data_IF_217222896578
#
_entry.id   IF_217222896578
#
_cell.length_a   1.000
_cell.length_b   1.000
_cell.length_c   1.000
_cell.angle_alpha   90.00
_cell.angle_beta   90.00
_cell.angle_gamma   90.00
#
_symmetry.space_group_name_H-M   'P 1'
#
loop_
_entity.id
_entity.type
_entity.pdbx_description
1 polymer ?
#
# COMPACT_ATOMS: atom_id res chain seq x y z
N UNK A 1 4.49 16.56 -1.86
CA UNK A 1 2.74 16.41 -1.83
C UNK A 1 2.66 16.13 -0.32
N UNK A 2 2.66 17.17 0.55
CA UNK A 2 2.15 17.40 2.10
C UNK A 2 0.67 16.81 2.92
N UNK A 3 0.21 15.75 2.82
CA UNK A 3 -0.51 15.10 4.02
C UNK A 3 0.00 15.04 5.31
N UNK A 4 -0.17 16.53 5.78
CA UNK A 4 -0.03 16.59 7.16
C UNK A 4 -1.38 17.21 6.85
N UNK A 5 -2.74 16.47 6.78
CA UNK A 5 -3.92 17.21 7.26
C UNK A 5 -4.07 17.67 8.74
N UNK A 6 -3.40 18.62 9.05
CA UNK A 6 -4.11 19.27 10.85
C UNK A 6 -5.45 19.29 10.53
N UNK A 7 -6.17 19.03 10.83
CA UNK A 7 -8.01 19.54 11.32
C UNK A 7 -7.87 20.60 12.37
N UNK A 8 -7.66 22.11 12.33
CA UNK A 8 -7.83 22.44 12.86
C UNK A 8 -9.15 23.29 13.72
N UNK A 9 -9.52 22.75 14.53
CA UNK A 9 -10.53 23.37 15.32
C UNK A 9 -10.67 24.29 15.80
N UNK A 10 -11.05 24.79 15.89
CA UNK A 10 -11.18 26.62 16.21
C UNK A 10 -12.10 26.69 16.72
N UNK A 11 -12.20 27.03 18.58
CA UNK A 11 -13.46 27.08 19.24
C UNK A 11 -12.63 28.11 20.22
N UNK A 12 -13.31 29.57 20.53
CA UNK A 12 -13.26 30.53 21.38
C UNK A 12 -14.38 30.45 22.60
N UNK A 13 -13.64 30.29 23.26
CA UNK A 13 -14.77 31.54 24.29
C UNK A 13 -14.40 30.99 25.66
N UNK A 14 -14.15 32.13 26.60
CA UNK A 14 -14.02 31.99 28.03
C UNK A 14 -14.76 31.57 28.64
N UNK A 15 -14.57 30.37 28.83
CA UNK A 15 -14.97 29.28 30.36
C UNK A 15 -13.79 29.38 31.35
N UNK A 16 -13.63 28.79 32.74
CA UNK A 16 -12.44 28.45 33.31
C UNK A 16 -12.94 26.34 33.19
N UNK A 17 -12.44 26.47 31.37
CA UNK A 17 -13.29 24.82 31.18
C UNK A 17 -11.18 24.55 31.99
N UNK A 18 -11.89 23.22 32.54
CA UNK A 18 -10.93 22.53 33.06
C UNK A 18 -10.10 21.68 30.90
N UNK A 19 -9.36 22.53 31.14
CA UNK A 19 -9.49 22.38 29.69
C UNK A 19 -8.59 20.62 29.16
N UNK A 20 -9.49 20.13 28.70
CA UNK A 20 -9.35 18.47 28.83
C UNK A 20 -7.93 18.43 27.93
N UNK A 21 -7.24 17.81 28.44
CA UNK A 21 -5.74 17.71 27.88
C UNK A 21 -5.69 17.71 26.54
N UNK A 22 -4.91 18.82 25.81
CA UNK A 22 -4.55 18.54 24.50
C UNK A 22 -3.80 17.01 24.03
N UNK A 23 -4.43 16.61 22.84
CA UNK A 23 -3.27 15.34 22.29
C UNK A 23 -2.28 15.39 22.95
N UNK A 24 -1.82 14.19 23.47
CA UNK A 24 -0.32 13.79 23.79
C UNK A 24 1.21 14.30 22.40
N UNK A 25 1.99 14.31 22.87
CA UNK A 25 3.20 14.37 21.62
C UNK A 25 3.06 12.74 20.85
N UNK A 26 3.05 11.76 21.64
CA UNK A 26 2.92 10.53 20.89
C UNK A 26 1.46 10.64 20.05
N UNK A 27 0.27 11.03 20.28
CA UNK A 27 -0.56 11.17 19.97
C UNK A 27 -0.91 11.82 18.78
N UNK A 28 0.14 12.69 18.56
CA UNK A 28 0.37 13.44 17.60
C UNK A 28 1.56 13.27 16.68
N UNK A 29 2.65 12.05 16.95
CA UNK A 29 3.43 11.83 16.00
C UNK A 29 4.17 12.29 16.19
N UNK A 30 5.02 12.57 17.44
CA UNK A 30 5.80 13.53 17.77
C UNK A 30 6.69 12.61 18.40
N UNK A 31 7.92 12.84 18.25
CA UNK A 31 9.09 12.17 19.81
C UNK A 31 9.05 12.79 21.09
N UNK A 32 8.43 11.20 21.93
CA UNK A 32 8.44 11.84 23.24
C UNK A 32 9.35 11.57 24.15
N UNK A 33 10.59 12.12 24.54
CA UNK A 33 11.29 11.62 26.01
C UNK A 33 10.55 11.78 27.28
N UNK A 34 10.74 10.80 27.88
CA UNK A 34 10.70 10.56 29.50
C UNK A 34 11.73 11.07 30.62
N UNK A 35 12.79 10.87 29.99
CA UNK A 35 14.18 11.34 30.60
C UNK A 35 14.48 9.72 31.28
N UNK A 36 14.06 8.54 30.94
CA UNK A 36 14.54 7.15 31.72
C UNK A 36 14.77 6.34 30.15
N UNK A 37 16.43 5.49 30.16
CA UNK A 37 16.11 5.31 29.12
C UNK A 37 15.50 4.33 28.61
N UNK A 38 14.54 3.15 29.64
CA UNK A 38 14.27 2.02 28.91
C UNK A 38 12.77 2.69 28.35
N UNK A 39 11.96 3.77 29.10
CA UNK A 39 10.95 4.61 28.54
C UNK A 39 11.43 4.87 27.04
N UNK A 40 12.17 5.82 27.29
CA UNK A 40 12.82 6.36 25.50
C UNK A 40 13.15 5.68 24.62
N UNK A 41 13.57 4.12 24.98
CA UNK A 41 13.74 3.60 24.40
C UNK A 41 12.18 3.60 23.54
N UNK A 42 11.41 2.77 24.12
CA UNK A 42 10.26 2.17 23.33
C UNK A 42 9.21 3.48 22.79
N UNK A 43 9.38 4.84 23.41
CA UNK A 43 9.07 6.34 22.63
C UNK A 43 9.53 6.27 21.34
N UNK A 44 10.80 5.58 21.45
CA UNK A 44 11.75 6.44 19.94
C UNK A 44 11.51 4.99 18.87
N UNK A 45 11.21 4.07 19.45
CA UNK A 45 11.03 2.84 18.75
C UNK A 45 9.72 3.01 17.99
N UNK A 46 8.56 3.26 19.11
CA UNK A 46 7.36 3.88 18.35
C UNK A 46 7.53 4.72 17.78
N UNK A 47 7.62 6.26 17.67
CA UNK A 47 8.22 7.02 17.30
C UNK A 47 8.24 6.74 15.28
N UNK A 48 9.48 6.23 15.54
CA UNK A 48 10.15 5.44 14.21
C UNK A 48 9.44 4.67 13.50
N UNK A 49 8.61 3.75 13.71
CA UNK A 49 7.38 2.86 12.91
C UNK A 49 5.90 3.92 12.56
N UNK A 50 5.91 5.10 13.95
CA UNK A 50 5.14 5.71 13.00
C UNK A 50 5.16 6.64 11.79
N UNK A 51 6.27 7.40 11.43
CA UNK A 51 7.82 7.68 10.51
C UNK A 51 7.10 6.81 9.41
N UNK A 52 7.75 5.58 9.48
CA UNK A 52 8.08 4.21 9.00
C UNK A 52 6.69 3.78 8.32
N UNK A 53 5.31 4.02 8.94
CA UNK A 53 3.91 3.99 8.56
C UNK A 53 3.56 4.98 7.64
N UNK A 54 4.04 6.13 8.40
CA UNK A 54 3.16 7.45 7.28
C UNK A 54 3.10 7.04 5.86
N UNK A 55 4.45 6.65 5.30
CA UNK A 55 4.76 6.30 3.69
C UNK A 55 4.49 5.34 3.43
N UNK A 56 4.24 4.65 4.38
CA UNK A 56 4.04 2.48 3.59
C UNK A 56 3.03 2.94 2.60
N UNK A 57 1.55 3.50 2.98
CA UNK A 57 0.85 3.34 1.58
C UNK A 57 1.12 3.78 0.32
N UNK A 58 2.37 4.77 0.35
CA UNK A 58 2.63 5.03 -0.65
C UNK A 58 3.64 3.89 -1.87
N UNK A 59 4.24 2.86 -1.28
CA UNK A 59 5.06 1.75 -1.11
C UNK A 59 4.86 0.87 -2.41
N UNK A 60 3.70 0.25 -1.97
CA UNK A 60 2.36 -0.69 -3.36
C UNK A 60 2.42 -0.18 -4.44
N UNK A 61 1.65 1.04 -4.08
CA UNK A 61 1.94 2.10 -5.43
C UNK A 61 3.24 2.46 -6.24
N UNK A 62 4.22 2.47 -5.74
CA UNK A 62 5.21 2.13 -5.88
C UNK A 62 6.30 1.13 -7.06
N UNK A 63 5.97 0.04 -6.38
CA UNK A 63 6.25 -1.37 -6.56
C UNK A 63 5.27 -1.63 -8.39
N UNK A 64 4.00 -1.16 -8.48
CA UNK A 64 3.07 -1.17 -9.25
C UNK A 64 3.65 -0.54 -10.47
N UNK A 65 4.12 0.96 -10.27
CA UNK A 65 4.72 1.80 -11.23
C UNK A 65 5.79 1.39 -11.72
N UNK A 66 6.85 0.79 -10.75
CA UNK A 66 8.51 -0.18 -11.46
C UNK A 66 7.37 -1.32 -12.31
N UNK A 67 6.48 -1.73 -12.46
CA UNK A 67 6.28 -3.00 -12.98
C UNK A 67 5.35 -2.54 -14.13
N UNK A 68 4.43 -1.38 -13.92
CA UNK A 68 4.02 -0.52 -15.54
C UNK A 68 5.33 -0.17 -16.08
N UNK A 69 6.01 0.58 -15.66
CA UNK A 69 6.85 0.89 -16.69
C UNK A 69 8.15 -0.16 -17.41
N UNK A 70 8.20 -0.99 -16.83
CA UNK A 70 8.28 -2.57 -17.78
C UNK A 70 7.60 -2.86 -19.05
N UNK A 71 6.49 -2.63 -18.33
CA UNK A 71 5.28 -2.80 -19.41
C UNK A 71 5.00 -1.76 -20.53
N UNK A 72 5.61 -0.55 -20.54
CA UNK A 72 5.46 0.49 -21.23
C UNK A 72 4.30 1.01 -20.99
N UNK A 73 3.67 0.55 -19.64
CA UNK A 73 2.18 1.46 -18.66
C UNK A 73 2.78 2.69 -18.21
N UNK A 74 1.75 4.05 -17.91
CA UNK A 74 1.33 5.00 -16.87
C UNK A 74 1.92 4.13 -15.44
N UNK A 75 2.47 5.11 -15.06
CA UNK A 75 2.96 4.66 -13.58
C UNK A 75 2.23 4.73 -12.89
N UNK A 76 0.60 5.46 -13.07
CA UNK A 76 -0.33 5.19 -12.38
C UNK A 76 -1.56 4.24 -12.93
N UNK A 77 -0.97 3.16 -13.30
CA UNK A 77 -1.47 2.25 -14.26
C UNK A 77 -2.50 1.27 -13.44
N UNK A 78 -3.93 1.05 -13.28
CA UNK A 78 -4.47 -0.06 -12.23
C UNK A 78 -3.70 -1.32 -12.34
N UNK A 79 -3.56 -1.86 -11.43
CA UNK A 79 -3.04 -3.48 -10.96
C UNK A 79 -3.68 -4.56 -12.43
N UNK A 80 -5.08 -4.45 -12.66
CA UNK A 80 -6.05 -4.80 -13.78
C UNK A 80 -5.16 -4.46 -14.74
N UNK A 81 -4.70 -3.41 -15.26
CA UNK A 81 -4.60 -3.29 -16.65
C UNK A 81 -2.69 -3.66 -17.12
N UNK A 82 -1.93 -3.45 -15.73
CA UNK A 82 -0.35 -3.87 -15.32
C UNK A 82 -0.38 -5.58 -15.42
N UNK A 83 -1.10 -6.20 -14.83
CA UNK A 83 -1.45 -7.77 -14.86
C UNK A 83 -2.20 -8.14 -16.44
N UNK A 84 -2.90 -7.98 -16.97
CA UNK A 84 -3.33 -7.86 -18.78
C UNK A 84 -2.43 -7.73 -19.35
N UNK A 85 -1.40 -6.62 -19.18
CA UNK A 85 -0.25 -6.56 -20.43
C UNK A 85 0.16 -7.35 -19.96
N UNK A 86 0.80 -7.84 -19.13
CA UNK A 86 1.83 -8.79 -18.27
C UNK A 86 1.23 -10.07 -19.03
N UNK A 87 0.18 -10.73 -18.69
CA UNK A 87 -0.16 -12.04 -18.78
C UNK A 87 -0.20 -11.79 -20.91
N UNK A 88 -0.13 -10.46 -21.32
CA UNK A 88 0.00 -10.74 -23.13
C UNK A 88 1.21 -10.65 -23.57
N UNK A 89 2.33 -10.10 -22.92
CA UNK A 89 3.86 -10.13 -22.99
C UNK A 89 4.41 -11.70 -22.86
N UNK A 90 3.81 -12.49 -21.61
CA UNK A 90 4.37 -13.68 -21.32
C UNK A 90 3.50 -14.76 -22.31
N UNK A 91 2.35 -14.22 -23.17
CA UNK A 91 1.65 -15.02 -23.88
C UNK A 91 2.41 -14.96 -25.10
N UNK A 92 3.04 -13.84 -25.46
CA UNK A 92 3.60 -13.12 -26.90
C UNK A 92 5.42 -14.18 -26.94
N UNK A 93 5.67 -14.37 -25.56
CA UNK A 93 6.87 -14.73 -25.43
C UNK A 93 6.65 -16.33 -25.61
N UNK A 94 6.02 -17.05 -25.25
CA UNK A 94 4.95 -18.66 -25.23
C UNK A 94 5.11 -18.87 -26.89
N UNK A 95 4.61 -17.82 -27.26
CA UNK A 95 3.96 -18.38 -28.83
C UNK A 95 5.44 -18.27 -29.77
N UNK A 96 6.29 -17.80 -29.18
CA UNK A 96 7.98 -17.55 -29.70
C UNK A 96 8.29 -18.75 -29.69
N UNK A 97 7.85 -19.63 -28.90
CA UNK A 97 8.70 -20.28 -27.92
C UNK A 97 10.08 -20.67 -26.87
N UNK A 98 9.55 -19.08 -26.00
CA UNK A 98 10.20 -19.34 -25.02
C UNK A 98 9.26 -19.10 -23.70
N UNK A 99 9.40 -19.53 -22.50
CA UNK A 99 8.82 -20.16 -21.62
C UNK A 99 8.86 -19.72 -20.24
N UNK A 100 8.66 -19.60 -19.03
CA UNK A 100 9.25 -18.92 -18.05
C UNK A 100 9.11 -19.74 -16.64
N UNK A 101 9.88 -20.04 -15.97
CA UNK A 101 9.65 -20.99 -14.63
C UNK A 101 10.16 -19.46 -13.69
N UNK A 102 8.80 -19.63 -12.27
CA UNK A 102 8.63 -18.28 -11.33
C UNK A 102 8.07 -19.17 -10.36
N UNK A 103 8.85 -18.57 -9.31
CA UNK A 103 8.64 -19.19 -8.12
C UNK A 103 9.13 -18.08 -7.14
N UNK A 104 8.00 -17.91 -6.18
CA UNK A 104 7.69 -16.82 -5.51
C UNK A 104 7.87 -17.34 -4.35
N UNK A 105 8.94 -17.62 -2.95
CA UNK A 105 9.09 -17.44 -1.86
C UNK A 105 8.75 -16.78 -0.97
N UNK A 106 8.02 -17.40 0.02
CA UNK A 106 7.14 -16.30 1.17
C UNK A 106 8.13 -15.60 2.14
N UNK A 107 7.98 -14.41 2.38
CA UNK A 107 8.77 -14.04 3.45
C UNK A 107 9.07 -14.61 4.71
N UNK A 108 10.52 -14.86 5.01
CA UNK A 108 10.58 -15.48 6.49
C UNK A 108 10.46 -14.45 7.81
N UNK A 109 10.52 -15.31 8.78
CA UNK A 109 10.19 -14.31 9.64
C UNK A 109 11.36 -12.98 10.11
N UNK A 110 12.51 -13.56 9.47
CA UNK A 110 13.72 -12.52 9.08
C UNK A 110 13.47 -11.71 7.80
N UNK A 111 12.34 -11.66 7.17
CA UNK A 111 12.11 -11.10 6.17
C UNK A 111 12.81 -11.01 5.02
N UNK A 112 13.97 -11.73 4.65
CA UNK A 112 14.47 -12.65 3.81
C UNK A 112 13.04 -13.05 2.72
N UNK A 113 13.35 -12.61 1.24
CA UNK A 113 12.42 -12.97 0.64
C UNK A 113 13.05 -13.43 -0.31
N UNK A 114 12.60 -14.63 -1.15
CA UNK A 114 13.33 -15.50 -2.72
C UNK A 114 12.35 -15.23 -3.98
N UNK A 115 13.10 -14.77 -4.66
CA UNK A 115 12.38 -15.00 -5.80
C UNK A 115 13.25 -15.59 -6.88
N UNK A 116 12.58 -16.64 -7.34
CA UNK A 116 13.61 -17.71 -7.98
C UNK A 116 12.62 -17.57 -9.40
N UNK A 117 13.48 -19.01 -10.32
CA UNK A 117 13.57 -19.18 -11.64
C UNK A 117 14.12 -18.67 -13.00
N UNK A 118 13.95 -18.71 -14.21
CA UNK A 118 14.47 -18.34 -15.03
C UNK A 118 13.60 -18.28 -16.82
N UNK A 119 14.35 -18.37 -17.93
CA UNK A 119 14.09 -17.86 -19.17
C UNK A 119 13.99 -19.57 -19.51
N UNK A 120 13.15 -20.18 -20.19
CA UNK A 120 13.26 -21.78 -20.96
C UNK A 120 13.26 -21.50 -22.45
N UNK A 121 13.62 -22.46 -23.34
CA UNK A 121 13.28 -22.53 -24.70
C UNK A 121 14.26 -21.46 -25.81
N UNK A 122 13.47 -20.78 -26.81
CA UNK A 122 14.16 -19.70 -27.44
C UNK A 122 14.12 -18.71 -26.54
N UNK A 123 15.32 -18.29 -26.02
CA UNK A 123 15.34 -16.94 -25.23
C UNK A 123 16.10 -15.78 -26.55
N UNK A 124 16.16 -14.27 -26.11
CA UNK A 124 16.50 -13.61 -26.50
C UNK A 124 16.64 -12.71 -25.47
N UNK A 125 17.56 -11.75 -25.65
CA UNK A 125 18.06 -10.53 -24.86
C UNK A 125 16.67 -9.74 -24.29
N UNK A 126 15.76 -9.20 -25.11
CA UNK A 126 14.54 -9.06 -24.74
C UNK A 126 13.33 -9.99 -23.80
N UNK A 127 13.17 -10.94 -23.76
CA UNK A 127 12.59 -12.26 -22.87
C UNK A 127 13.58 -12.18 -21.64
N UNK A 128 14.92 -11.85 -21.73
CA UNK A 128 15.87 -11.99 -20.45
C UNK A 128 15.79 -10.62 -19.62
N UNK A 129 15.42 -9.79 -20.22
CA UNK A 129 15.50 -8.32 -19.61
C UNK A 129 13.96 -7.92 -19.11
N UNK A 130 12.96 -8.47 -20.12
CA UNK A 130 11.50 -8.67 -19.58
C UNK A 130 11.25 -9.63 -18.16
N UNK A 131 11.88 -10.80 -18.22
CA UNK A 131 11.96 -11.66 -16.92
C UNK A 131 12.45 -10.75 -15.85
N UNK A 132 13.68 -10.30 -16.38
CA UNK A 132 14.59 -9.42 -15.03
C UNK A 132 13.65 -8.25 -14.31
N UNK A 133 13.01 -7.79 -15.23
CA UNK A 133 12.34 -6.51 -14.58
C UNK A 133 10.83 -7.31 -13.95
N UNK A 134 10.65 -8.27 -14.26
CA UNK A 134 9.25 -8.82 -13.54
C UNK A 134 9.55 -9.36 -12.59
N UNK A 135 10.49 -10.14 -12.38
CA UNK A 135 11.25 -10.38 -10.94
C UNK A 135 11.84 -9.79 -9.95
N UNK A 136 12.49 -8.45 -10.40
CA UNK A 136 12.85 -7.26 -9.73
C UNK A 136 11.62 -6.75 -9.03
N UNK A 137 10.31 -6.30 -9.99
CA UNK A 137 8.99 -5.84 -9.09
C UNK A 137 8.91 -7.02 -8.03
N UNK A 138 8.27 -8.45 -8.48
CA UNK A 138 7.94 -9.60 -7.68
C UNK A 138 8.78 -9.47 -5.68
N UNK A 139 10.29 -9.02 -6.12
CA UNK A 139 10.83 -9.50 -5.15
C UNK A 139 10.94 -7.81 -4.54
N UNK A 140 10.70 -6.80 -4.96
CA UNK A 140 9.98 -5.73 -4.39
C UNK A 140 8.88 -5.75 -3.62
N UNK A 141 7.72 -6.56 -4.06
CA UNK A 141 6.82 -6.46 -4.01
C UNK A 141 6.66 -7.82 -2.35
N UNK A 142 7.47 -8.84 -2.01
CA UNK A 142 7.78 -9.70 -1.61
C UNK A 142 8.75 -9.16 -0.01
N UNK A 143 9.51 -8.42 -0.41
CA UNK A 143 10.13 -7.44 0.50
C UNK A 143 9.52 -6.54 1.35
N UNK A 144 9.00 -5.82 0.39
CA UNK A 144 7.53 -4.66 1.15
C UNK A 144 6.61 -5.32 1.80
N UNK A 145 6.06 -6.74 1.78
CA UNK A 145 5.36 -7.66 2.43
C UNK A 145 5.82 -7.94 3.46
N UNK A 146 7.04 -8.91 3.95
CA UNK A 146 8.72 -9.11 4.37
C UNK A 146 8.53 -8.20 5.39
N UNK A 147 9.18 -6.50 5.26
CA UNK A 147 8.89 -5.22 6.17
C UNK A 147 7.79 -5.63 6.81
N UNK A 148 6.57 -4.97 6.23
CA UNK A 148 5.00 -4.86 7.10
C UNK A 148 4.95 -6.08 8.33
N UNK A 149 5.38 -6.92 8.09
CA UNK A 149 5.32 -8.14 8.90
C UNK A 149 6.44 -8.08 9.84
N UNK A 150 7.68 -7.92 9.93
CA UNK A 150 8.48 -7.05 10.46
C UNK A 150 7.47 -5.81 11.70
N UNK A 151 7.48 -5.30 11.23
CA UNK A 151 6.95 -4.16 11.62
C UNK A 151 5.67 -4.23 13.12
N UNK A 152 4.62 -5.34 12.12
CA UNK A 152 3.78 -6.22 13.09
C UNK A 152 4.21 -6.57 14.20
N UNK A 153 5.12 -7.26 14.34
CA UNK A 153 5.97 -8.20 15.23
C UNK A 153 6.43 -6.75 16.08
N UNK A 154 7.26 -5.65 15.99
CA UNK A 154 7.79 -4.89 16.60
C UNK A 154 6.47 -4.26 17.48
N UNK A 155 5.26 -4.03 16.72
CA UNK A 155 4.07 -3.26 17.48
C UNK A 155 3.72 -4.22 18.46
N UNK A 156 3.70 -6.04 18.04
CA UNK A 156 3.21 -6.70 19.08
C UNK A 156 3.93 -6.79 20.33
N UNK A 157 5.80 -6.56 20.22
CA UNK A 157 6.43 -6.47 21.09
C UNK A 157 6.28 -5.27 22.41
N UNK A 158 5.99 -3.73 21.14
CA UNK A 158 5.79 -2.38 22.12
C UNK A 158 4.35 -2.48 23.26
N UNK A 159 3.58 -3.09 22.20
CA UNK A 159 2.10 -3.44 22.79
C UNK A 159 2.34 -4.01 24.37
N UNK A 160 2.87 -5.13 24.14
CA UNK A 160 3.30 -5.87 25.50
C UNK A 160 4.15 -5.51 26.39
N UNK A 161 5.20 -4.76 26.09
CA UNK A 161 5.33 -3.64 27.11
C UNK A 161 4.75 -2.45 28.30
N UNK A 162 4.01 -2.15 27.36
CA UNK A 162 3.19 -1.03 28.09
C UNK A 162 2.47 -1.38 29.42
N UNK A 163 1.67 -2.92 29.62
CA UNK A 163 1.34 -2.99 31.38
C UNK A 163 2.66 -2.70 32.42
N UNK A 164 4.14 -3.18 31.69
CA UNK A 164 4.85 -3.07 32.58
C UNK A 164 5.53 -1.66 32.65
N UNK A 165 5.58 -1.14 32.28
CA UNK A 165 6.23 0.02 31.81
C UNK A 165 5.27 0.97 32.78
N UNK A 166 3.89 1.04 32.50
CA UNK A 166 2.91 1.23 33.45
C UNK A 166 2.94 1.31 34.28
N UNK A 167 2.75 -0.12 35.10
CA UNK A 167 3.20 -0.28 36.55
C UNK A 167 4.20 0.60 37.15
N UNK A 168 5.21 0.02 36.34
CA UNK A 168 6.59 1.02 37.20
C UNK A 168 6.88 2.48 37.04
N UNK A 169 6.24 3.12 36.65
CA UNK A 169 6.01 4.83 36.65
C UNK A 169 6.44 5.50 37.82
N UNK A 170 5.72 4.84 39.16
CA UNK A 170 6.03 5.46 40.40
C UNK A 170 7.13 5.51 40.86
N UNK A 171 7.46 4.36 40.71
CA UNK A 171 8.78 3.49 41.26
C UNK A 171 9.69 4.61 40.18
N UNK A 172 10.11 4.25 39.28
CA UNK A 172 10.97 4.66 37.95
C UNK A 172 11.26 6.39 38.38
N UNK A 173 10.21 6.67 38.34
CA UNK A 173 9.98 8.81 38.49
C UNK A 173 10.02 9.14 39.72
N UNK A 174 9.93 8.17 40.83
CA UNK A 174 9.66 8.74 42.34
C UNK A 174 10.17 10.17 42.55
N UNK A 175 11.42 10.78 42.12
CA UNK A 175 12.37 11.71 42.03
C UNK A 175 11.32 12.95 41.55
N UNK A 176 10.40 12.33 40.27
CA UNK A 176 9.74 13.56 39.37
C UNK A 176 8.73 14.17 39.58
N UNK A 177 8.26 14.78 39.64
CA UNK A 177 6.66 15.98 40.02
C UNK A 177 5.81 14.79 39.55
N UNK A 178 4.82 14.95 40.09
CA UNK A 178 3.28 14.23 40.12
C UNK A 178 2.82 14.24 38.53
N UNK A 179 3.07 15.64 38.48
CA UNK A 179 2.30 16.01 36.64
C UNK A 179 3.76 15.29 35.75
N UNK A 180 4.61 14.65 35.77
CA UNK A 180 5.59 14.74 34.69
C UNK A 180 5.63 12.89 34.68
N UNK A 181 4.97 12.53 36.34
CA UNK A 181 4.32 11.15 36.18
C UNK A 181 3.05 10.83 35.24
N UNK A 182 1.99 11.39 35.33
CA UNK A 182 1.06 11.90 34.85
C UNK A 182 1.17 11.79 33.15
N UNK A 183 2.13 12.92 32.84
CA UNK A 183 2.71 12.95 31.44
C UNK A 183 3.03 11.17 30.67
N UNK A 184 3.96 11.11 31.23
CA UNK A 184 4.57 9.64 30.93
C UNK A 184 3.42 8.75 30.81
N UNK A 185 2.41 8.55 31.86
CA UNK A 185 1.17 7.35 31.80
C UNK A 185 0.24 8.05 30.74
N UNK A 186 -0.35 8.97 30.02
CA UNK A 186 -1.15 9.52 29.24
C UNK A 186 -0.59 8.99 27.97
N UNK A 187 0.86 9.40 27.95
CA UNK A 187 1.41 9.16 26.82
C UNK A 187 1.41 7.20 25.86
N UNK A 188 1.54 6.73 27.15
CA UNK A 188 1.67 5.14 27.07
C UNK A 188 0.52 4.73 26.83
N UNK A 189 -0.60 5.70 27.24
CA UNK A 189 -2.36 5.47 26.75
C UNK A 189 -2.73 5.29 25.85
N UNK A 190 -1.82 6.78 24.94
CA UNK A 190 -2.13 6.99 23.86
C UNK A 190 -1.08 6.17 22.96
N UNK A 191 -0.17 5.67 23.13
CA UNK A 191 0.77 4.46 22.52
C UNK A 191 -0.04 3.24 22.34
N UNK A 192 -0.84 3.08 23.80
CA UNK A 192 -1.88 1.57 23.51
C UNK A 192 -2.89 1.98 22.44
N UNK A 193 -3.58 2.63 22.24
CA UNK A 193 -4.53 3.37 21.32
C UNK A 193 -4.03 3.05 19.48
N UNK A 194 -2.70 4.17 19.60
CA UNK A 194 -2.47 4.17 18.25
C UNK A 194 -1.72 2.41 17.87
N UNK A 195 -1.04 1.86 18.39
CA UNK A 195 -0.42 0.88 18.17
C UNK A 195 -1.35 -0.12 17.50
N UNK A 196 -2.68 -0.85 17.88
CA UNK A 196 -3.72 -1.17 17.01
C UNK A 196 -4.05 -0.50 14.93
N UNK A 197 -4.11 0.99 15.27
CA UNK A 197 -4.21 1.73 14.23
C UNK A 197 -2.75 1.58 12.96
N UNK A 198 -1.76 1.26 13.79
CA UNK A 198 -0.50 1.16 12.86
C UNK A 198 -0.32 -0.14 12.41
N UNK A 199 -0.53 -1.11 13.20
CA UNK A 199 -0.80 -2.53 13.18
C UNK A 199 -2.07 -2.55 11.86
N UNK A 200 -2.90 -2.05 11.64
CA UNK A 200 -4.01 -2.60 10.73
C UNK A 200 -3.33 -1.54 9.63
N UNK A 201 -2.63 -0.40 9.16
CA UNK A 201 -2.17 -0.03 8.53
C UNK A 201 -1.40 -1.05 7.96
N UNK A 202 -0.12 -1.51 8.41
CA UNK A 202 0.71 -2.52 8.07
C UNK A 202 0.01 -3.63 7.59
N UNK A 203 -0.74 -4.12 7.95
CA UNK A 203 -1.71 -5.32 7.42
C UNK A 203 -2.18 -5.32 5.96
N UNK A 204 -2.75 -3.97 6.28
CA UNK A 204 -3.28 -3.26 4.51
C UNK A 204 -2.30 -2.88 3.71
N UNK A 205 -1.10 -2.38 4.02
CA UNK A 205 -0.12 -2.74 2.70
C UNK A 205 0.65 -3.76 2.54
N UNK A 206 0.81 -4.75 3.34
CA UNK A 206 1.35 -6.41 3.43
C UNK A 206 0.22 -7.06 2.37
N UNK A 207 -0.88 -6.92 2.41
CA UNK A 207 -1.87 -7.48 1.96
C UNK A 207 -1.74 -7.07 0.41
N UNK A 208 -1.56 -5.88 0.17
CA UNK A 208 -1.74 -5.33 -1.15
C UNK A 208 -0.25 -5.52 -1.57
N UNK A 209 0.66 -5.72 -1.15
CA UNK A 209 2.08 -5.81 -1.52
C UNK A 209 1.93 -7.61 -1.90
N UNK A 210 1.35 -8.29 -1.32
CA UNK A 210 1.28 -10.16 -1.33
C UNK A 210 0.32 -9.93 -2.69
N UNK A 211 -0.34 -9.08 -2.86
CA UNK A 211 -1.33 -9.29 -4.11
C UNK A 211 -1.08 -9.05 -5.40
N UNK A 212 -0.04 -8.11 -5.21
CA UNK A 212 0.88 -7.79 -6.19
C UNK A 212 1.78 -9.19 -6.64
N UNK A 213 2.35 -9.74 -5.80
CA UNK A 213 3.31 -10.83 -5.77
C UNK A 213 2.95 -11.42 -6.28
N UNK A 214 1.19 -12.01 -5.98
CA UNK A 214 0.69 -13.38 -6.29
C UNK A 214 0.19 -13.18 -7.68
N UNK A 215 -0.19 -12.12 -8.26
CA UNK A 215 -1.01 -11.64 -9.61
C UNK A 215 0.66 -11.90 -10.69
N UNK A 216 1.88 -11.37 -10.35
CA UNK A 216 3.06 -11.21 -10.96
C UNK A 216 3.20 -13.34 -11.05
N UNK A 217 3.46 -13.89 -10.07
CA UNK A 217 3.36 -14.91 -10.33
C UNK A 217 2.69 -15.87 -11.01
N UNK A 218 1.04 -15.38 -10.82
CA UNK A 218 0.37 -16.02 -12.08
C UNK A 218 0.25 -15.93 -12.98
N UNK A 219 0.95 -14.75 -13.43
CA UNK A 219 0.82 -14.33 -14.69
C UNK A 219 1.86 -15.15 -15.51
N UNK A 220 3.13 -14.94 -14.87
CA UNK A 220 4.12 -15.49 -15.13
C UNK A 220 4.30 -17.28 -15.40
N UNK A 221 3.80 -18.15 -14.44
CA UNK A 221 3.02 -19.19 -14.50
C UNK A 221 2.84 -19.70 -15.83
N UNK A 222 3.55 -20.05 -16.76
CA UNK A 222 3.26 -20.76 -17.95
C UNK A 222 3.86 -22.49 -18.32
N UNK A 223 4.23 -22.70 -17.20
CA UNK A 223 4.50 -24.60 -17.61
C UNK A 223 3.11 -25.43 -17.98
N UNK A 224 2.21 -24.96 -17.61
CA UNK A 224 0.97 -25.25 -18.68
C UNK A 224 0.48 -25.44 -19.77
N UNK A 225 1.34 -24.31 -20.45
CA UNK A 225 1.29 -23.63 -22.03
C UNK A 225 1.93 -23.88 -22.92
N UNK A 226 3.40 -24.66 -22.52
CA UNK A 226 4.24 -25.47 -23.90
C UNK A 226 3.79 -26.85 -23.59
N UNK A 227 2.41 -27.16 -23.67
CA UNK A 227 2.74 -28.52 -24.07
C UNK A 227 2.63 -28.06 -25.82
N UNK A 228 3.67 -29.04 -26.09
CA UNK A 228 3.96 -29.09 -27.52
C UNK A 228 2.48 -28.82 -28.68
N UNK A 229 2.03 -28.35 -29.41
CA UNK A 229 1.10 -28.28 -30.34
C UNK A 229 1.03 -30.43 -30.03
N UNK A 230 -0.62 -30.71 -29.53
CA UNK A 230 -0.98 -31.96 -30.06
C UNK A 230 -0.55 -32.46 -31.78
N UNK A 231 0.47 -33.21 -32.08
CA UNK A 231 0.68 -33.42 -33.71
C UNK A 231 -0.37 -33.59 -34.12
N UNK A 232 -0.61 -32.51 -34.87
CA UNK A 232 -1.80 -32.45 -36.11
C UNK A 232 -1.58 -33.66 -36.38
N UNK A 233 -2.74 -34.85 -36.34
CA UNK A 233 -3.16 -35.49 -37.09
C UNK A 233 -3.27 -35.47 -38.40
N UNK A 234 -2.69 -35.42 -38.93
CA UNK A 234 -2.75 -35.17 -40.53
C UNK A 234 -3.73 -36.11 -40.85
N UNK A 235 -4.83 -35.19 -41.52
CA UNK A 235 -6.28 -36.30 -41.08
C UNK A 235 -6.52 -35.98 -42.92
N UNK A 236 -5.90 -37.45 -43.29
CA UNK A 236 -5.71 -37.92 -44.77
C UNK A 236 -6.69 -37.19 -45.41
N UNK A 237 -7.02 -36.59 -46.44
CA UNK A 237 -8.02 -36.20 -47.16
C UNK A 237 -9.16 -36.96 -47.72
N UNK A 238 -10.43 -36.73 -46.66
CA UNK A 238 -11.37 -38.22 -47.12
C UNK A 238 -12.32 -37.18 -48.11
N UNK A 239 -12.24 -37.84 -49.44
CA UNK A 239 -13.13 -37.77 -50.40
C UNK A 239 -14.38 -36.94 -49.91
N UNK A 240 -15.11 -36.11 -50.82
CA UNK A 240 -16.54 -35.71 -50.57
C UNK A 240 -17.40 -35.98 -50.65
N UNK A 241 -17.82 -36.39 -49.65
CA UNK A 241 -19.29 -36.82 -49.24
C UNK A 241 -20.55 -35.79 -49.63
N UNK A 242 -21.45 -36.33 -50.60
CA UNK A 242 -22.31 -35.95 -51.10
C UNK A 242 -23.34 -34.86 -50.20
N UNK A 243 -24.53 -34.13 -50.55
CA UNK A 243 -25.06 -32.77 -50.04
C UNK A 243 -26.10 -33.73 -49.40
N UNK A 244 -26.43 -33.60 -48.00
CA UNK A 244 -27.72 -33.97 -47.18
C UNK A 244 -28.10 -32.85 -46.45
N UNK A 245 -29.41 -32.59 -47.18
CA UNK A 245 -30.88 -31.72 -46.63
C UNK A 245 -31.05 -32.85 -45.40
N UNK A 246 -31.14 -32.17 -44.29
CA UNK A 246 -32.31 -31.91 -43.29
C UNK A 246 -32.22 -31.01 -42.22
N UNK A 247 -33.08 -29.81 -42.31
CA UNK A 247 -33.38 -28.40 -41.56
C UNK A 247 -34.05 -29.27 -40.18
N UNK A 248 -33.65 -29.06 -39.44
CA UNK A 248 -34.33 -29.09 -38.29
C UNK A 248 -34.66 -27.88 -37.72
N UNK A 249 -36.01 -27.30 -37.95
CA UNK A 249 -36.18 -26.36 -37.29
C UNK A 249 -36.78 -26.38 -35.90
N UNK A 250 -36.17 -25.93 -34.69
CA UNK A 250 -36.10 -25.93 -33.29
C UNK A 250 -36.80 -24.53 -32.82
N UNK A 251 -38.12 -24.45 -32.53
CA UNK A 251 -39.01 -23.38 -31.95
C UNK A 251 -38.42 -22.56 -30.85
N UNK A 252 -38.50 -21.07 -30.67
CA UNK A 252 -37.98 -20.87 -29.56
C UNK A 252 -39.27 -20.60 -28.67
N UNK A 253 -39.36 -21.16 -27.76
CA UNK A 253 -40.27 -20.59 -26.46
C UNK A 253 -39.56 -20.63 -24.98
N UNK A 254 -39.92 -19.41 -24.85
CA UNK A 254 -39.14 -18.69 -23.51
C UNK A 254 -39.25 -17.56 -23.25
N UNK A 255 -40.64 -16.82 -22.97
CA UNK A 255 -41.24 -15.58 -22.99
C UNK A 255 -40.22 -14.84 -22.13
N UNK A 256 -39.70 -13.95 -22.08
CA UNK A 256 -39.18 -13.03 -21.51
C UNK A 256 -40.59 -11.90 -21.43
N UNK A 257 -40.15 -11.80 -19.78
CA UNK A 257 -41.66 -11.13 -18.73
C UNK A 257 -41.15 -9.56 -18.91
N UNK A 258 -41.34 -9.03 -19.22
CA UNK A 258 -41.65 -7.22 -19.53
C UNK A 258 -40.67 -6.35 -17.84
N UNK A 259 -39.91 -6.25 -17.71
CA UNK A 259 -38.87 -5.57 -17.11
C UNK A 259 -39.67 -4.20 -16.76
N UNK A 260 -40.05 -3.78 -15.74
CA UNK A 260 -40.75 -2.92 -15.38
C UNK A 260 -39.80 -1.43 -15.70
N UNK A 261 -40.52 -0.29 -16.54
CA UNK A 261 -40.39 0.71 -16.46
C UNK A 261 -39.55 1.85 -15.45
N UNK A 262 -37.83 2.27 -15.58
CA UNK A 262 -37.82 2.87 -14.50
C UNK A 262 -38.45 4.01 -14.18
N UNK A 263 -38.86 4.69 -13.20
CA UNK A 263 -39.25 5.83 -12.72
C UNK A 263 -38.53 7.37 -13.33
N UNK A 264 -38.77 8.00 -14.05
CA UNK A 264 -38.29 9.30 -14.03
C UNK A 264 -37.25 9.48 -13.04
N UNK A 265 -36.01 9.41 -12.95
CA UNK A 265 -35.29 10.48 -12.25
C UNK A 265 -35.59 11.96 -12.26
N UNK A 266 -35.37 12.47 -10.81
CA UNK A 266 -36.26 13.83 -10.35
C UNK A 266 -34.74 14.68 -11.44
N UNK A 267 -34.78 15.63 -11.99
CA UNK A 267 -34.13 16.33 -12.54
C UNK A 267 -33.12 17.11 -11.22
N UNK A 268 -31.45 17.15 -11.66
CA UNK A 268 -31.01 17.60 -10.35
C UNK A 268 -31.17 18.86 -10.33
N UNK A 269 -31.66 19.55 -9.11
CA UNK A 269 -31.79 21.01 -8.90
C UNK A 269 -30.34 21.49 -9.41
N UNK A 270 -30.28 22.82 -9.90
CA UNK A 270 -29.29 23.80 -10.36
C UNK A 270 -28.48 24.23 -9.47
N UNK A 271 -26.93 23.38 -10.12
CA UNK A 271 -25.83 23.92 -9.15
C UNK A 271 -25.98 25.56 -8.13
N UNK A 272 -25.81 25.30 -7.39
CA UNK A 272 -25.80 26.40 -6.58
C UNK A 272 -24.49 27.60 -7.62
N UNK A 273 -24.73 28.86 -7.79
CA UNK A 273 -23.79 29.61 -8.48
C UNK A 273 -22.39 29.45 -7.31
N UNK A 274 -21.08 29.15 -8.27
CA UNK A 274 -20.11 29.81 -7.77
C UNK A 274 -19.82 30.71 -6.81
N UNK A 275 -19.64 30.56 -5.47
CA UNK A 275 -19.33 31.83 -4.59
C UNK A 275 -18.14 32.67 -4.95
N UNK A 276 -18.54 34.26 -4.62
CA UNK A 276 -17.39 34.93 -5.50
C UNK A 276 -16.04 34.72 -5.07
N UNK A 277 -14.80 34.48 -5.49
CA UNK A 277 -13.62 34.17 -5.30
C UNK A 277 -13.13 35.11 -3.86
N UNK A 278 -12.84 34.36 -3.13
CA UNK A 278 -11.98 35.73 -1.94
C UNK A 278 -10.98 36.35 -2.71
N UNK A 279 -10.93 37.21 -2.26
CA UNK A 279 -10.19 38.54 -2.81
C UNK A 279 -8.50 38.02 -1.69
N UNK A 280 -7.81 38.03 -2.83
CA UNK A 280 -5.94 36.99 -2.16
C UNK A 280 -5.91 38.01 -0.63
N UNK A 281 -5.90 37.39 0.14
CA UNK A 281 -5.00 37.89 1.47
C UNK A 281 -3.69 38.62 1.16
N UNK A 282 -3.62 40.08 1.71
CA UNK A 282 -2.24 40.46 1.22
C UNK A 282 -1.05 39.85 1.87
N UNK A 283 0.06 40.07 1.31
CA UNK A 283 1.30 39.48 1.25
C UNK A 283 1.69 39.67 2.99
N UNK A 284 2.56 38.77 3.73
CA UNK A 284 2.82 38.81 5.15
C UNK A 284 4.34 40.12 4.41
N UNK A 285 4.37 40.70 5.56
CA UNK A 285 5.05 41.88 5.68
C UNK A 285 7.05 41.29 5.80
N UNK A 286 7.73 41.81 5.26
CA UNK A 286 8.90 41.07 5.05
C UNK A 286 9.61 41.16 6.55
N UNK A 287 10.28 39.74 7.10
CA UNK A 287 11.21 39.86 8.14
C UNK A 287 11.94 40.69 8.44
N UNK A 288 12.33 41.01 9.76
CA UNK A 288 13.05 41.95 10.14
C UNK A 288 14.35 41.72 10.06
N UNK A 289 15.39 42.32 9.47
CA UNK A 289 16.33 42.02 9.09
C UNK A 289 17.87 41.55 10.41
N UNK A 290 18.10 40.63 10.39
CA UNK A 290 19.47 39.92 11.67
C UNK A 290 20.01 41.20 11.72
N UNK A 291 20.10 41.30 13.11
CA UNK A 291 21.33 42.42 13.60
C UNK A 291 22.47 41.81 13.37
N UNK A 292 23.82 42.56 13.43
CA UNK A 292 25.26 41.85 12.61
C UNK A 292 25.43 41.53 14.54
N UNK A 293 26.22 40.53 14.17
CA UNK A 293 26.91 40.36 15.73
C UNK A 293 27.49 41.45 16.53
N UNK A 294 27.22 41.42 17.37
CA UNK A 294 28.12 42.49 17.92
C UNK A 294 29.42 42.21 18.50
N UNK A 295 30.95 42.84 18.13
CA UNK A 295 31.68 42.90 18.30
C UNK A 295 32.24 42.51 19.81
N UNK A 296 33.10 41.21 19.86
CA UNK A 296 33.53 40.87 21.18
C UNK A 296 35.13 41.05 21.39
N UNK A 297 35.28 42.11 22.34
CA UNK A 297 36.64 42.85 22.50
C UNK A 297 37.34 41.84 23.96
N UNK A 298 38.16 41.63 23.81
CA UNK A 298 38.74 40.34 24.65
C UNK A 298 39.31 41.40 26.21
#
# INVERSE_FOLDING_TARGET
MSWLAAAAIALGSTACVFATPGPTPVARGMEFRAGNQRYDAFFTELHDLQVELAEAPGKPKEVRGGLAEYLELDDNASMSLVNKKLEQEVERYTQAGTGFEFEIGGANAEGESSVEGGVRGKTNEEAEAFFKGVKSSALAATRLEGQMLRVRTRLDDLEAQIPELKRDIDKTFSSESPGRRTDIANNLDDAKKLIPLMRERADKVSTEAHSIARRIEKAMDSEDRIQAPEPVEVVEPTAPAAPSTDVEVVEPDGGEKPADKPADKPKPAPKPAPKPARKPAPAPKPAPAPKPPGDFEP
#
